data_IF_486294465810
#
_entry.id   IF_486294465810
#
_cell.length_a   1.000
_cell.length_b   1.000
_cell.length_c   1.000
_cell.angle_alpha   90.00
_cell.angle_beta   90.00
_cell.angle_gamma   90.00
#
_symmetry.space_group_name_H-M   'P 1'
#
loop_
_entity.id
_entity.type
_entity.pdbx_description
1 polymer ?
#
# COMPACT_ATOMS: atom_id res chain seq x y z
N UNK A 1 -7.25 -19.14 32.92
CA UNK A 1 -8.09 -19.18 32.22
C UNK A 1 -8.42 -17.80 31.34
N UNK A 2 -7.71 -18.47 30.45
CA UNK A 2 -7.72 -17.38 29.33
C UNK A 2 -9.14 -16.98 28.66
N UNK A 3 -9.08 -15.94 28.99
CA UNK A 3 -10.72 -15.20 28.28
C UNK A 3 -10.52 -15.18 26.68
N UNK A 4 -11.14 -15.37 26.09
CA UNK A 4 -10.89 -15.05 24.58
C UNK A 4 -12.36 -14.05 24.61
N UNK A 5 -12.37 -13.24 23.92
CA UNK A 5 -13.31 -12.12 23.51
C UNK A 5 -13.34 -12.15 21.89
N UNK A 6 -14.44 -12.46 21.79
CA UNK A 6 -14.66 -12.42 19.77
C UNK A 6 -15.52 -11.00 19.65
N UNK A 7 -14.70 -10.39 18.79
CA UNK A 7 -15.57 -9.26 18.56
C UNK A 7 -15.90 -9.65 16.97
N UNK A 8 -17.13 -9.88 16.24
CA UNK A 8 -17.62 -10.03 15.18
C UNK A 8 -17.94 -8.96 14.53
N UNK A 9 -17.12 -8.76 13.40
CA UNK A 9 -17.41 -7.81 11.94
C UNK A 9 -17.17 -8.44 11.29
N UNK A 10 -17.64 -8.16 9.86
CA UNK A 10 -17.64 -9.00 8.55
C UNK A 10 -16.66 -9.26 7.90
N UNK A 11 -15.34 -8.75 8.20
CA UNK A 11 -14.19 -9.01 7.91
C UNK A 11 -13.27 -9.86 8.56
N UNK A 12 -13.22 -11.27 8.20
CA UNK A 12 -12.37 -12.21 8.25
C UNK A 12 -11.78 -12.14 10.09
N UNK A 13 -12.39 -13.42 10.84
CA UNK A 13 -11.99 -13.56 12.47
C UNK A 13 -10.30 -12.91 12.70
N UNK A 14 -10.12 -12.32 13.28
CA UNK A 14 -8.60 -11.99 13.59
C UNK A 14 -8.36 -12.56 15.47
N UNK A 15 -7.89 -13.60 15.32
CA UNK A 15 -7.31 -14.13 16.30
C UNK A 15 -6.26 -12.83 17.09
N UNK A 16 -6.37 -12.97 18.22
CA UNK A 16 -5.22 -12.45 19.04
C UNK A 16 -4.81 -12.98 20.01
N UNK A 17 -3.70 -13.36 19.99
CA UNK A 17 -3.08 -14.25 21.36
C UNK A 17 -2.81 -12.96 22.36
N UNK A 18 -2.85 -13.18 23.46
CA UNK A 18 -2.11 -11.82 24.40
C UNK A 18 -1.11 -12.19 24.43
N UNK A 19 0.45 -12.18 24.18
CA UNK A 19 1.71 -12.45 24.46
C UNK A 19 2.53 -13.00 22.93
N UNK A 20 3.18 -11.74 22.46
CA UNK A 20 3.80 -11.30 21.58
C UNK A 20 2.69 -11.12 19.90
N UNK A 21 3.53 -9.43 20.26
CA UNK A 21 2.75 -8.70 18.93
C UNK A 21 3.47 -9.63 17.56
N UNK A 22 2.56 -10.10 15.97
CA UNK A 22 2.73 -10.81 15.42
C UNK A 22 3.76 -9.65 14.77
N UNK A 23 5.18 -9.74 14.67
CA UNK A 23 5.96 -9.07 13.42
C UNK A 23 4.96 -8.55 12.65
N UNK A 24 4.80 -7.61 12.33
CA UNK A 24 3.95 -7.33 11.43
C UNK A 24 4.60 -7.71 9.63
N UNK A 25 4.15 -8.47 9.20
CA UNK A 25 4.70 -9.17 7.76
C UNK A 25 4.78 -8.00 6.95
N UNK A 26 6.01 -8.16 6.47
CA UNK A 26 6.30 -6.86 5.66
C UNK A 26 5.40 -7.03 4.09
N UNK A 27 4.26 -6.05 4.21
CA UNK A 27 3.20 -6.38 2.71
C UNK A 27 4.19 -5.88 1.56
N UNK A 28 3.99 -7.21 0.51
CA UNK A 28 4.61 -6.86 -0.62
C UNK A 28 3.39 -6.00 -1.60
N UNK A 29 3.49 -5.41 -2.59
CA UNK A 29 2.82 -4.79 -3.44
C UNK A 29 3.59 -4.76 -4.97
N UNK A 30 2.87 -4.82 -5.72
CA UNK A 30 3.37 -4.38 -7.05
C UNK A 30 3.52 -3.14 -7.00
N UNK A 31 4.82 -3.16 -7.74
CA UNK A 31 5.35 -1.83 -8.72
C UNK A 31 4.94 -1.16 -9.55
N UNK A 32 3.71 -0.57 -9.79
CA UNK A 32 3.01 -0.61 -11.20
C UNK A 32 3.99 1.05 -12.00
N UNK A 33 4.70 1.57 -11.20
CA UNK A 33 5.66 2.54 -12.17
C UNK A 33 7.18 2.17 -12.32
N UNK A 34 7.70 0.85 -12.05
CA UNK A 34 8.88 0.60 -12.49
C UNK A 34 8.18 -1.04 -13.58
N UNK A 35 7.18 -1.01 -13.57
CA UNK A 35 6.57 -2.10 -14.23
C UNK A 35 6.93 -2.37 -15.64
N UNK A 36 7.32 -3.66 -16.30
CA UNK A 36 7.51 -3.40 -18.00
C UNK A 36 6.35 -3.98 -18.34
N UNK A 37 5.19 -2.63 -18.72
CA UNK A 37 4.08 -2.69 -19.23
C UNK A 37 4.22 -4.03 -20.99
N UNK A 38 5.15 -3.75 -21.73
CA UNK A 38 5.40 -4.21 -22.73
C UNK A 38 5.29 -5.97 -22.40
N UNK A 39 6.24 -6.60 -21.63
CA UNK A 39 6.57 -7.77 -21.23
C UNK A 39 4.80 -8.20 -21.28
N UNK A 40 4.26 -7.98 -19.44
CA UNK A 40 2.77 -8.07 -19.36
C UNK A 40 1.86 -8.07 -19.85
N UNK A 41 1.90 -7.20 -21.03
CA UNK A 41 0.94 -7.08 -22.46
C UNK A 41 0.95 -8.79 -23.06
N UNK A 42 2.39 -8.55 -23.56
CA UNK A 42 2.84 -9.57 -24.06
C UNK A 42 2.39 -11.04 -23.93
N UNK A 43 2.84 -11.33 -22.30
CA UNK A 43 2.07 -12.56 -21.58
C UNK A 43 0.58 -12.29 -21.54
N UNK A 44 -0.32 -11.73 -21.10
CA UNK A 44 -1.48 -11.65 -21.20
C UNK A 44 -2.01 -12.29 -22.78
N UNK A 45 -1.45 -11.51 -23.84
CA UNK A 45 -1.81 -11.82 -24.74
C UNK A 45 -1.24 -13.46 -25.08
N UNK A 46 -0.50 -13.64 -24.88
CA UNK A 46 0.43 -15.21 -25.13
C UNK A 46 -0.78 -16.33 -24.07
N UNK A 47 -1.27 -16.02 -22.89
CA UNK A 47 -2.26 -16.73 -22.23
C UNK A 47 -3.49 -16.66 -22.22
N UNK A 48 -3.59 -15.57 -23.02
CA UNK A 48 -5.44 -15.22 -24.01
C UNK A 48 -5.23 -16.27 -24.86
N UNK A 49 -4.39 -15.71 -25.95
CA UNK A 49 -4.28 -17.49 -26.85
C UNK A 49 -4.21 -18.56 -26.91
N UNK A 50 -3.66 -19.06 -26.03
CA UNK A 50 -3.96 -20.16 -24.96
C UNK A 50 -5.01 -20.90 -24.86
N UNK A 51 -6.16 -20.06 -23.99
CA UNK A 51 -7.16 -20.06 -23.75
C UNK A 51 -8.16 -20.24 -24.66
N UNK A 52 -8.13 -19.32 -25.72
CA UNK A 52 -9.02 -19.27 -26.29
C UNK A 52 -8.77 -20.28 -27.91
N UNK A 53 -7.59 -21.07 -27.99
CA UNK A 53 -7.16 -22.18 -28.78
C UNK A 53 -7.88 -22.96 -27.91
N UNK A 54 -7.82 -23.54 -26.66
CA UNK A 54 -8.19 -24.81 -26.02
C UNK A 54 -9.48 -24.32 -25.81
N UNK A 55 -10.21 -23.08 -25.71
CA UNK A 55 -11.40 -23.45 -25.61
C UNK A 55 -12.42 -23.74 -27.09
N UNK A 56 -11.55 -23.58 -28.11
CA UNK A 56 -11.71 -23.70 -29.36
C UNK A 56 -11.66 -25.11 -30.33
N UNK A 57 -11.00 -25.88 -29.03
CA UNK A 57 -10.41 -27.08 -30.18
C UNK A 57 -11.20 -28.22 -28.96
N UNK A 58 -11.55 -28.14 -28.27
CA UNK A 58 -12.53 -28.39 -27.24
C UNK A 58 -13.57 -28.16 -27.82
N UNK A 59 -14.50 -29.36 -28.76
CA UNK A 59 -15.88 -28.71 -28.87
C UNK A 59 -16.79 -28.47 -27.44
N UNK A 60 -16.79 -27.71 -26.82
CA UNK A 60 -17.46 -26.97 -25.91
C UNK A 60 -18.79 -26.87 -26.13
N UNK A 61 -19.42 -28.23 -25.97
CA UNK A 61 -20.98 -28.19 -25.35
C UNK A 61 -20.98 -26.78 -24.39
N UNK A 62 -21.78 -26.17 -24.89
CA UNK A 62 -23.17 -25.62 -24.04
C UNK A 62 -23.11 -25.69 -22.70
N UNK A 63 -22.22 -24.72 -22.22
CA UNK A 63 -22.21 -24.37 -21.30
C UNK A 63 -21.36 -23.77 -20.34
N UNK A 64 -20.20 -23.34 -20.90
CA UNK A 64 -19.59 -22.28 -20.60
C UNK A 64 -20.44 -21.09 -20.14
N UNK A 65 -20.64 -20.80 -18.88
CA UNK A 65 -21.24 -19.15 -18.29
C UNK A 65 -20.65 -18.45 -18.21
N UNK A 66 -20.93 -17.24 -18.07
CA UNK A 66 -20.19 -15.58 -18.00
C UNK A 66 -19.29 -15.57 -16.70
N UNK A 67 -19.69 -16.16 -16.00
CA UNK A 67 -19.15 -16.49 -15.06
C UNK A 67 -17.66 -17.21 -15.28
N UNK A 68 -17.99 -18.51 -15.58
CA UNK A 68 -16.49 -18.68 -15.58
C UNK A 68 -15.56 -18.62 -16.16
N UNK A 69 -15.88 -17.55 -17.30
CA UNK A 69 -15.10 -17.21 -18.51
C UNK A 69 -14.36 -15.96 -17.86
N UNK A 70 -15.37 -15.42 -16.95
CA UNK A 70 -15.08 -14.02 -16.04
C UNK A 70 -13.72 -14.24 -15.20
N UNK A 71 -14.08 -15.46 -14.54
CA UNK A 71 -13.14 -16.34 -13.15
C UNK A 71 -11.69 -16.41 -13.54
N UNK A 72 -11.54 -17.20 -15.16
CA UNK A 72 -10.18 -17.96 -16.28
C UNK A 72 -9.57 -16.62 -16.17
N UNK A 73 -10.48 -15.28 -17.10
CA UNK A 73 -9.92 -14.38 -17.31
C UNK A 73 -9.05 -13.75 -16.43
N UNK A 74 -9.70 -13.58 -14.52
CA UNK A 74 -9.14 -12.60 -14.00
C UNK A 74 -7.82 -13.29 -13.32
N UNK A 75 -8.00 -14.92 -13.21
CA UNK A 75 -7.20 -15.84 -13.54
C UNK A 75 -5.80 -15.86 -14.08
N UNK A 76 -6.07 -15.56 -15.20
CA UNK A 76 -5.16 -15.17 -16.38
C UNK A 76 -3.88 -13.74 -16.34
N UNK A 77 -5.09 -12.95 -15.82
CA UNK A 77 -4.71 -11.65 -15.21
C UNK A 77 -3.11 -11.49 -14.46
N UNK A 78 -4.25 -12.07 -14.05
CA UNK A 78 -3.15 -12.47 -12.34
C UNK A 78 -1.58 -13.61 -12.38
N UNK A 79 -2.37 -14.10 -12.93
CA UNK A 79 -0.81 -15.08 -13.46
C UNK A 79 0.34 -14.06 -14.06
N UNK A 80 -0.48 -13.69 -15.45
CA UNK A 80 0.53 -12.44 -15.98
C UNK A 80 1.26 -11.26 -14.91
N UNK A 81 0.63 -10.73 -13.83
CA UNK A 81 0.74 -10.12 -13.23
C UNK A 81 1.99 -10.84 -12.31
N UNK A 82 2.15 -11.86 -12.02
CA UNK A 82 3.16 -12.55 -11.00
C UNK A 82 4.14 -12.88 -11.69
N UNK A 83 3.93 -13.20 -13.04
CA UNK A 83 5.13 -13.82 -13.90
C UNK A 83 5.97 -11.98 -14.80
N UNK A 84 5.08 -11.44 -14.78
CA UNK A 84 6.16 -10.16 -15.23
C UNK A 84 6.19 -8.96 -14.34
N UNK A 85 5.45 -8.31 -13.68
CA UNK A 85 5.31 -7.68 -13.01
C UNK A 85 6.57 -7.34 -11.26
N UNK A 86 7.17 -6.37 -11.06
CA UNK A 86 8.22 -6.84 -9.86
C UNK A 86 7.08 -6.36 -8.72
N UNK A 87 7.40 -6.85 -7.73
CA UNK A 87 7.04 -7.16 -6.46
C UNK A 87 7.87 -5.77 -5.08
N UNK A 88 7.44 -4.69 -5.18
CA UNK A 88 7.86 -3.96 -4.02
C UNK A 88 7.77 -4.51 -2.74
N UNK A 89 9.11 -3.86 -2.16
CA UNK A 89 8.90 -4.08 -0.22
C UNK A 89 8.27 -2.73 0.77
N UNK A 90 6.90 -2.56 0.62
CA UNK A 90 7.15 -1.35 1.53
C UNK A 90 8.17 -1.27 2.93
N UNK A 91 9.24 -0.73 2.43
CA UNK A 91 10.16 -0.76 3.48
C UNK A 91 9.72 0.24 4.86
N UNK A 92 9.45 0.09 6.00
CA UNK A 92 9.25 0.69 7.05
C UNK A 92 10.46 2.35 7.64
N UNK A 93 11.29 1.89 6.37
CA UNK A 93 12.46 3.36 6.33
C UNK A 93 11.91 4.25 5.34
N UNK A 94 10.76 3.95 4.39
CA UNK A 94 10.86 5.38 3.27
C UNK A 94 10.12 6.37 4.24
N UNK A 95 9.79 6.57 5.31
CA UNK A 95 9.33 8.07 5.83
C UNK A 95 9.75 7.40 7.29
N UNK A 96 11.47 7.67 7.95
CA UNK A 96 11.94 7.36 9.18
C UNK A 96 11.43 8.38 10.13
N UNK A 97 10.58 9.70 9.63
CA UNK A 97 10.12 10.41 10.24
C UNK A 97 8.40 10.59 10.50
N UNK A 98 8.09 9.46 9.68
CA UNK A 98 6.46 8.84 10.13
C UNK A 98 6.47 8.60 11.39
N UNK A 99 5.08 9.11 12.18
CA UNK A 99 4.96 8.60 13.57
C UNK A 99 3.24 8.54 13.78
N UNK A 100 3.11 7.73 14.84
CA UNK A 100 1.37 7.04 14.93
C UNK A 100 0.82 8.98 15.00
N UNK A 101 1.55 10.06 15.51
CA UNK A 101 0.55 11.27 15.59
C UNK A 101 0.32 11.96 14.43
N UNK A 102 1.33 11.75 12.79
CA UNK A 102 1.20 12.40 11.92
C UNK A 102 -0.33 11.01 11.03
N UNK A 103 -0.08 9.65 11.51
CA UNK A 103 -1.22 8.78 10.83
C UNK A 103 -2.64 9.20 11.72
N UNK A 104 -2.75 9.52 13.03
CA UNK A 104 -4.28 10.20 13.42
C UNK A 104 -4.53 11.58 13.06
N UNK A 105 -3.78 12.72 12.75
CA UNK A 105 -3.90 13.92 11.96
C UNK A 105 -4.12 13.59 10.29
N UNK A 106 -3.21 12.84 9.50
CA UNK A 106 -3.88 12.12 8.39
C UNK A 106 -5.75 11.87 8.69
N UNK A 107 -6.15 11.20 9.92
CA UNK A 107 -7.52 10.34 9.98
C UNK A 107 -8.13 12.01 9.70
N UNK A 108 -7.69 12.62 10.83
CA UNK A 108 -8.59 14.08 10.95
C UNK A 108 -8.66 14.82 9.49
N UNK A 109 -7.74 15.12 9.21
CA UNK A 109 -7.31 15.54 7.55
C UNK A 109 -8.70 14.78 6.39
N UNK A 110 -8.58 13.88 6.52
CA UNK A 110 -9.42 12.82 5.71
C UNK A 110 -11.42 13.03 6.14
N UNK A 111 -11.11 13.07 7.84
CA UNK A 111 -13.10 13.46 8.08
C UNK A 111 -13.28 14.72 7.90
N UNK A 112 -12.02 16.11 7.69
CA UNK A 112 -12.27 17.11 7.39
C UNK A 112 -13.03 16.94 5.92
N UNK A 113 -12.05 16.34 5.10
CA UNK A 113 -12.01 16.77 3.54
C UNK A 113 -13.74 15.94 3.14
N UNK A 114 -14.13 14.70 3.83
CA UNK A 114 -14.60 13.91 3.56
C UNK A 114 -16.39 14.94 4.23
N UNK A 115 -16.40 15.41 5.30
CA UNK A 115 -17.04 17.00 5.37
C UNK A 115 -17.12 18.19 4.85
N UNK A 116 -16.59 18.53 4.39
CA UNK A 116 -16.85 19.58 3.15
C UNK A 116 -17.13 18.70 1.65
N UNK A 117 -16.23 17.63 1.13
CA UNK A 117 -17.51 17.32 0.42
C UNK A 117 -18.75 16.72 0.28
N UNK A 118 -19.18 16.63 1.60
CA UNK A 118 -20.72 16.05 1.73
C UNK A 118 -21.40 17.35 1.83
N UNK A 119 -20.76 18.72 2.51
CA UNK A 119 -21.38 19.70 2.05
C UNK A 119 -19.93 20.99 1.84
N UNK A 120 -20.17 21.98 1.06
CA UNK A 120 -19.67 22.69 1.06
C UNK A 120 -19.88 24.48 1.45
N UNK A 121 -19.83 24.46 3.09
CA UNK A 121 -19.95 25.47 3.38
C UNK A 121 -18.72 25.99 4.03
N UNK A 122 -18.09 27.49 4.16
CA UNK A 122 -17.43 28.10 4.45
C UNK A 122 -16.70 27.43 6.03
N UNK A 123 -17.39 27.24 6.80
CA UNK A 123 -17.23 27.07 8.07
C UNK A 123 -16.19 25.09 8.29
N UNK A 124 -16.76 24.57 7.36
CA UNK A 124 -16.37 23.45 6.71
C UNK A 124 -14.60 23.33 6.07
N UNK A 125 -14.68 24.23 5.28
CA UNK A 125 -13.66 25.07 4.27
C UNK A 125 -12.39 25.22 5.29
N UNK A 126 -12.87 26.25 6.19
CA UNK A 126 -11.93 26.97 7.40
C UNK A 126 -11.63 25.41 8.29
N UNK A 127 -12.04 24.49 8.64
CA UNK A 127 -11.96 23.46 9.22
C UNK A 127 -11.14 22.41 8.20
N UNK A 128 -10.85 22.29 7.50
CA UNK A 128 -10.21 21.81 6.20
C UNK A 128 -9.07 22.13 6.34
N UNK A 129 -8.94 23.74 6.07
CA UNK A 129 -7.80 24.71 5.59
C UNK A 129 -6.80 24.14 7.21
N UNK A 130 -7.41 24.34 8.18
CA UNK A 130 -6.89 24.25 9.97
C UNK A 130 -5.95 23.14 9.82
N UNK A 131 -6.84 22.09 9.37
CA UNK A 131 -6.39 20.23 9.01
C UNK A 131 -4.95 20.34 8.43
N UNK A 132 -5.08 21.45 7.16
CA UNK A 132 -3.94 21.12 6.73
C UNK A 132 -2.72 21.66 7.02
N UNK A 133 -2.51 22.83 7.29
CA UNK A 133 -1.80 23.80 7.95
C UNK A 133 -1.51 22.90 9.23
N UNK A 134 -1.96 22.43 10.00
CA UNK A 134 -1.50 21.84 11.17
C UNK A 134 -0.84 20.47 10.79
N UNK A 135 -1.34 19.51 10.18
CA UNK A 135 -0.79 18.47 9.11
C UNK A 135 0.79 18.99 8.44
N UNK A 136 0.97 20.07 7.79
CA UNK A 136 1.95 20.30 7.29
C UNK A 136 3.06 20.74 8.63
N UNK A 137 2.96 21.57 9.52
CA UNK A 137 3.69 22.30 10.61
C UNK A 137 3.92 20.89 11.28
N UNK A 138 3.40 20.13 11.44
CA UNK A 138 3.75 18.57 12.35
C UNK A 138 4.46 18.09 11.76
N UNK A 139 4.30 17.78 9.87
CA UNK A 139 4.65 17.00 9.09
C UNK A 139 6.13 17.67 9.40
N UNK A 140 6.99 19.15 8.90
CA UNK A 140 7.97 19.85 8.89
C UNK A 140 8.39 19.50 10.39
N UNK A 141 7.89 19.45 11.39
CA UNK A 141 8.74 19.39 12.61
C UNK A 141 9.18 18.23 12.98
N UNK A 142 8.72 17.21 12.39
CA UNK A 142 8.73 15.80 12.55
C UNK A 142 9.64 15.41 11.64
N UNK A 143 9.91 16.08 10.59
CA UNK A 143 10.76 15.48 9.64
C UNK A 143 12.40 16.58 10.23
N UNK A 144 12.17 17.36 10.59
CA UNK A 144 13.64 18.55 11.44
C UNK A 144 14.21 17.30 12.02
N UNK A 145 13.06 17.45 13.27
CA UNK A 145 13.57 16.64 14.09
C UNK A 145 14.06 15.21 14.56
N UNK A 146 13.75 14.55 13.36
CA UNK A 146 14.40 13.34 12.48
C UNK A 146 15.50 13.11 11.49
N UNK A 147 15.62 14.57 11.37
CA UNK A 147 16.82 15.23 10.27
C UNK A 147 17.82 15.32 11.17
N UNK A 148 17.91 16.05 11.92
CA UNK A 148 18.68 16.70 13.51
C UNK A 148 19.37 15.35 14.05
N UNK A 149 18.39 14.47 14.71
CA UNK A 149 18.84 13.27 15.42
C UNK A 149 19.45 12.37 14.72
N UNK A 150 19.18 12.36 12.91
CA UNK A 150 20.01 11.45 11.71
C UNK A 150 21.42 12.31 12.13
N UNK A 151 21.80 13.10 11.56
CA UNK A 151 22.68 14.34 11.42
C UNK A 151 23.92 14.07 12.28
N UNK A 152 23.26 14.45 13.96
CA UNK A 152 24.03 14.44 15.15
C UNK A 152 24.56 12.73 15.19
N UNK A 153 23.96 11.31 14.93
CA UNK A 153 24.00 10.06 14.88
C UNK A 153 25.62 9.86 14.21
N UNK A 154 25.57 10.64 12.69
CA UNK A 154 26.53 10.28 11.82
C UNK A 154 27.76 10.97 12.52
N UNK A 155 27.02 12.19 12.79
CA UNK A 155 28.62 13.24 12.81
C UNK A 155 29.38 12.26 14.32
N UNK A 156 28.77 11.71 14.59
CA UNK A 156 29.72 10.97 15.96
C UNK A 156 30.46 9.83 15.89
N UNK A 157 29.64 8.85 14.53
CA UNK A 157 30.12 7.59 13.97
C UNK A 157 31.55 7.85 12.25
N UNK A 158 31.38 9.43 12.37
CA UNK A 158 32.50 9.51 11.57
C UNK A 158 32.31 8.56 9.87
N UNK A 159 30.84 8.12 9.44
CA UNK A 159 30.84 7.28 8.39
C UNK A 159 30.31 8.17 7.30
N UNK A 160 30.68 8.65 6.25
CA UNK A 160 30.49 9.20 5.11
C UNK A 160 29.86 8.01 4.06
N UNK A 161 29.83 7.06 3.95
CA UNK A 161 29.49 6.08 3.56
C UNK A 161 28.65 5.47 3.85
N UNK A 162 27.63 5.40 5.21
CA UNK A 162 26.13 5.81 5.71
C UNK A 162 25.63 6.64 5.81
N UNK A 163 26.12 8.21 5.29
CA UNK A 163 25.35 9.31 4.89
C UNK A 163 24.51 8.75 3.53
N UNK A 164 25.69 8.85 2.72
CA UNK A 164 25.03 8.54 0.86
C UNK A 164 24.16 7.53 0.70
N UNK A 165 24.18 6.98 1.35
CA UNK A 165 23.21 5.39 1.51
C UNK A 165 22.02 6.13 2.04
N UNK A 166 22.08 7.04 3.16
CA UNK A 166 20.43 7.41 3.37
C UNK A 166 20.05 8.69 2.00
N UNK A 167 21.11 9.62 1.92
CA UNK A 167 20.88 10.52 0.60
C UNK A 167 20.07 9.57 -0.37
N UNK A 168 20.79 8.58 -1.09
CA UNK A 168 20.25 8.00 -2.12
C UNK A 168 19.04 7.02 -1.90
N UNK A 169 17.91 7.35 -0.49
CA UNK A 169 17.50 6.78 -0.28
C UNK A 169 15.77 7.37 -0.49
N UNK A 170 16.32 8.92 -0.83
CA UNK A 170 15.10 9.85 -0.11
C UNK A 170 15.08 10.79 -1.36
N UNK A 171 16.25 10.62 -2.38
CA UNK A 171 16.46 10.98 -3.99
C UNK A 171 15.84 9.92 -4.79
#
# INVERSE_FOLDING_TARGET
>A
VDSEIFLNTDHKLIQFSIGELPKAECKEYWDFKGANWNAFTHECNNLFSIYLTASNQEGHSSESTVDADYREICRLIQLASETTLNKKRVNKHSKGWWCRELTSMVKTLRKAKRKLNARYDPANYQAYVKSVDKFQELTESYKNSYWARMFSQLDRNGNDNALWRIVNRYN
#
